data_IF_178966651940
#
_entry.id   IF_178966651940
#
_cell.length_a   1.000
_cell.length_b   1.000
_cell.length_c   1.000
_cell.angle_alpha   90.00
_cell.angle_beta   90.00
_cell.angle_gamma   90.00
#
_symmetry.space_group_name_H-M   'P 1'
#
loop_
_entity.id
_entity.type
_entity.pdbx_description
1 polymer ?
#
# COMPACT_ATOMS: atom_id res chain seq x y z
N UNK A 1 -64.16 -22.18 -35.70
CA UNK A 1 -63.72 -22.91 -34.72
C UNK A 1 -61.73 -23.31 -34.98
N UNK A 2 -61.23 -23.55 -36.10
CA UNK A 2 -60.33 -23.83 -36.53
C UNK A 2 -59.53 -22.48 -36.73
N UNK A 3 -59.72 -21.50 -37.16
CA UNK A 3 -58.82 -20.50 -36.61
C UNK A 3 -58.42 -19.85 -35.35
N UNK A 4 -60.15 -19.64 -34.63
CA UNK A 4 -59.60 -19.41 -33.39
C UNK A 4 -58.29 -20.71 -32.61
N UNK A 5 -58.17 -21.91 -32.46
CA UNK A 5 -57.41 -22.80 -32.40
C UNK A 5 -55.88 -22.12 -32.80
N UNK A 6 -55.55 -21.81 -33.83
CA UNK A 6 -54.94 -21.56 -34.09
C UNK A 6 -53.84 -20.32 -33.42
N UNK A 7 -54.78 -19.41 -33.32
CA UNK A 7 -54.64 -17.88 -32.56
C UNK A 7 -54.09 -18.16 -31.29
N UNK A 8 -55.05 -18.87 -30.46
CA UNK A 8 -54.48 -19.68 -29.25
C UNK A 8 -53.34 -20.10 -29.19
N UNK A 9 -53.02 -21.37 -29.93
CA UNK A 9 -51.63 -21.89 -30.70
C UNK A 9 -50.36 -21.00 -30.68
N UNK A 10 -50.52 -19.39 -31.37
CA UNK A 10 -49.45 -19.15 -31.81
C UNK A 10 -49.40 -17.93 -30.19
N UNK A 11 -50.56 -17.38 -29.81
CA UNK A 11 -50.64 -17.06 -28.62
C UNK A 11 -49.45 -17.28 -27.55
N UNK A 12 -50.14 -18.88 -27.63
CA UNK A 12 -48.88 -19.86 -26.54
C UNK A 12 -47.91 -19.92 -26.68
N UNK A 13 -47.75 -20.15 -28.18
CA UNK A 13 -45.69 -20.12 -28.50
C UNK A 13 -45.43 -18.75 -28.29
N UNK A 14 -46.03 -17.80 -28.64
CA UNK A 14 -45.28 -16.38 -28.06
C UNK A 14 -45.33 -16.19 -27.27
N UNK A 15 -45.97 -16.40 -26.00
CA UNK A 15 -45.65 -16.38 -24.23
C UNK A 15 -45.07 -17.33 -23.93
N UNK A 16 -44.51 -18.38 -24.54
CA UNK A 16 -43.55 -19.61 -24.24
C UNK A 16 -42.16 -18.63 -24.36
N UNK A 17 -41.94 -18.26 -25.77
CA UNK A 17 -40.81 -17.50 -26.36
C UNK A 17 -40.11 -16.51 -25.35
N UNK A 18 -41.48 -15.83 -24.83
CA UNK A 18 -40.78 -14.71 -24.37
C UNK A 18 -40.29 -14.85 -22.44
N UNK A 19 -40.83 -16.40 -22.11
CA UNK A 19 -40.60 -16.68 -21.02
C UNK A 19 -39.59 -17.51 -21.18
N UNK A 20 -38.80 -17.66 -22.39
CA UNK A 20 -37.27 -18.53 -22.23
C UNK A 20 -36.14 -17.21 -22.38
N UNK A 21 -36.59 -15.75 -23.20
CA UNK A 21 -35.21 -14.68 -22.66
C UNK A 21 -35.68 -14.23 -21.45
N UNK A 22 -35.15 -14.90 -20.46
CA UNK A 22 -34.53 -14.76 -19.11
C UNK A 22 -33.26 -14.09 -19.32
N UNK A 23 -33.03 -13.06 -19.69
CA UNK A 23 -31.72 -12.40 -19.80
C UNK A 23 -31.43 -12.99 -18.50
N UNK A 24 -30.40 -13.44 -17.99
CA UNK A 24 -29.54 -13.66 -16.92
C UNK A 24 -28.95 -12.07 -16.01
N UNK A 25 -29.73 -11.56 -16.03
CA UNK A 25 -29.71 -10.39 -15.14
C UNK A 25 -30.32 -10.29 -13.89
N UNK A 26 -29.59 -11.22 -13.28
CA UNK A 26 -29.56 -11.72 -11.49
C UNK A 26 -29.19 -10.41 -11.09
N UNK A 27 -29.90 -9.16 -10.03
CA UNK A 27 -29.26 -8.45 -9.97
C UNK A 27 -28.87 -8.88 -8.57
N UNK A 28 -28.76 -9.62 -8.05
CA UNK A 28 -28.43 -10.07 -6.51
C UNK A 28 -27.66 -11.17 -6.05
N UNK A 29 -26.54 -11.09 -6.88
CA UNK A 29 -24.31 -11.78 -6.62
C UNK A 29 -24.12 -10.99 -5.58
N UNK A 30 -23.32 -11.33 -4.89
CA UNK A 30 -22.01 -10.56 -3.84
C UNK A 30 -20.89 -10.44 -4.84
N UNK A 31 -21.51 -9.98 -5.82
CA UNK A 31 -20.28 -9.48 -7.21
C UNK A 31 -21.20 -8.46 -8.12
N UNK A 32 -21.98 -8.20 -7.77
CA UNK A 32 -23.18 -6.80 -8.26
C UNK A 32 -22.27 -5.66 -8.76
N UNK A 33 -21.38 -5.36 -8.26
CA UNK A 33 -20.27 -4.35 -8.07
C UNK A 33 -19.01 -4.51 -8.75
N UNK A 34 -18.83 -3.51 -10.23
CA UNK A 34 -17.81 -3.84 -10.73
C UNK A 34 -16.57 -3.84 -10.24
N UNK A 35 -15.18 -3.61 -10.70
CA UNK A 35 -13.79 -3.76 -10.02
C UNK A 35 -13.49 -2.35 -9.52
N UNK A 36 -14.54 -1.15 -10.21
CA UNK A 36 -14.00 0.57 -9.90
C UNK A 36 -14.95 0.45 -8.73
N UNK A 37 -16.16 0.15 -8.41
CA UNK A 37 -16.86 0.57 -7.34
C UNK A 37 -16.15 -0.20 -5.91
N UNK A 38 -15.60 -1.55 -5.83
CA UNK A 38 -14.83 -2.13 -5.28
C UNK A 38 -13.61 -1.15 -4.41
N UNK A 39 -12.85 -0.26 -5.15
CA UNK A 39 -11.90 0.55 -5.35
C UNK A 39 -12.17 1.85 -4.96
N UNK A 40 -13.09 2.50 -5.34
CA UNK A 40 -13.73 3.83 -5.07
C UNK A 40 -14.10 4.10 -3.84
N UNK A 41 -13.42 5.46 -3.13
CA UNK A 41 -13.79 5.89 -1.94
C UNK A 41 -14.21 7.41 -2.01
N UNK A 42 -15.48 7.27 -1.39
CA UNK A 42 -15.56 8.90 -1.81
C UNK A 42 -14.97 9.84 -0.81
N UNK A 43 -15.43 11.36 -1.35
CA UNK A 43 -14.93 12.08 -0.28
C UNK A 43 -15.91 12.26 0.98
N UNK A 44 -15.08 12.11 1.87
CA UNK A 44 -15.15 11.99 3.36
C UNK A 44 -15.37 10.60 3.78
N UNK A 45 -15.34 9.52 3.30
CA UNK A 45 -14.69 8.26 3.81
C UNK A 45 -13.53 7.93 3.65
N UNK A 46 -13.18 7.13 4.32
CA UNK A 46 -11.46 7.10 5.04
C UNK A 46 -11.49 5.29 4.07
N UNK A 47 -10.16 5.17 3.69
CA UNK A 47 -9.00 4.39 3.11
C UNK A 47 -9.43 2.80 4.38
N UNK A 48 -9.65 1.82 3.80
CA UNK A 48 -9.64 0.49 5.07
C UNK A 48 -8.00 0.09 5.82
N UNK A 49 -7.04 0.42 4.68
CA UNK A 49 -5.71 0.39 5.59
C UNK A 49 -4.84 1.16 5.07
N UNK A 50 -3.72 1.31 5.21
CA UNK A 50 -2.65 2.36 5.37
C UNK A 50 -1.50 0.92 4.58
N UNK A 51 -0.65 1.30 3.11
CA UNK A 51 0.13 0.47 2.48
C UNK A 51 1.19 1.38 2.65
N UNK A 52 2.70 0.82 3.40
CA UNK A 52 3.65 1.37 3.35
C UNK A 52 4.80 1.28 2.33
N UNK A 53 5.08 1.64 1.64
CA UNK A 53 5.55 1.17 0.10
C UNK A 53 7.08 1.77 -0.07
N UNK A 54 7.86 1.21 -0.26
CA UNK A 54 9.34 1.54 -0.89
C UNK A 54 9.00 2.56 -1.96
N UNK A 55 10.19 3.66 -1.60
CA UNK A 55 10.41 4.58 -2.60
C UNK A 55 11.70 4.47 -4.00
N UNK A 56 12.07 3.20 -3.26
CA UNK A 56 13.25 2.30 -3.80
C UNK A 56 14.24 3.75 -4.17
N UNK A 57 14.86 4.22 -5.32
CA UNK A 57 15.92 4.78 -5.59
C UNK A 57 15.72 6.58 -4.97
N UNK A 58 14.36 6.67 -4.91
CA UNK A 58 14.22 8.12 -3.97
C UNK A 58 14.41 8.20 -2.91
N UNK A 59 15.11 6.85 -2.01
CA UNK A 59 15.37 6.82 -0.64
C UNK A 59 14.63 7.21 0.23
N UNK A 60 13.16 6.96 0.18
CA UNK A 60 11.89 7.75 0.87
C UNK A 60 10.95 6.52 1.37
N UNK A 61 10.15 6.39 2.34
CA UNK A 61 9.12 5.90 2.65
C UNK A 61 7.62 6.23 2.18
N UNK A 62 6.64 6.19 1.22
CA UNK A 62 5.63 6.37 0.80
C UNK A 62 4.63 5.80 1.49
N UNK A 63 3.46 6.23 2.06
CA UNK A 63 2.67 5.70 2.63
C UNK A 63 0.95 6.32 1.72
N UNK A 64 0.21 5.17 1.56
CA UNK A 64 -0.76 4.87 0.17
C UNK A 64 -1.98 4.53 1.36
N UNK A 65 -3.08 5.13 0.97
CA UNK A 65 -4.61 4.23 1.23
C UNK A 65 -5.21 3.61 0.74
N UNK A 66 -5.27 2.38 0.72
CA UNK A 66 -5.83 1.13 0.63
C UNK A 66 -7.36 1.32 0.45
N UNK A 67 -8.49 0.96 -0.33
CA UNK A 67 -8.05 0.63 -1.37
C UNK A 67 -8.16 1.90 -2.58
N UNK A 68 -8.11 2.92 -2.33
CA UNK A 68 -8.49 4.46 -3.05
C UNK A 68 -6.73 4.44 -4.48
N UNK A 69 -5.42 3.98 -2.96
CA UNK A 69 -3.94 3.72 -3.91
C UNK A 69 -3.75 5.34 -3.77
N UNK A 70 -4.68 6.01 -2.55
CA UNK A 70 -3.82 8.05 -2.83
C UNK A 70 -2.78 7.74 -2.29
N UNK A 71 -2.08 8.62 -2.92
CA UNK A 71 -0.75 8.95 -1.78
C UNK A 71 -1.15 9.99 -0.41
N UNK A 72 -0.78 9.66 1.14
CA UNK A 72 -0.84 10.39 2.12
C UNK A 72 -0.06 11.09 2.83
N UNK A 73 1.51 10.67 2.22
CA UNK A 73 2.78 11.32 2.96
C UNK A 73 3.86 10.18 2.36
N UNK A 74 5.15 11.23 1.96
CA UNK A 74 6.20 11.20 2.06
C UNK A 74 7.05 10.98 3.19
N UNK A 75 7.83 9.96 3.63
CA UNK A 75 8.19 10.34 4.85
C UNK A 75 10.17 9.92 4.53
N UNK A 76 10.59 11.20 4.75
CA UNK A 76 11.92 11.04 4.50
C UNK A 76 12.71 10.18 5.44
N UNK A 77 13.70 9.71 4.93
CA UNK A 77 14.13 8.38 5.25
C UNK A 77 16.19 8.76 5.22
N UNK A 78 16.76 8.20 3.65
CA UNK A 78 17.57 8.01 3.37
C UNK A 78 18.37 9.15 2.11
N UNK A 79 17.16 10.11 1.61
CA UNK A 79 17.33 11.20 0.80
C UNK A 79 17.10 13.01 1.88
N UNK A 80 17.70 13.79 1.48
CA UNK A 80 17.18 14.96 1.49
C UNK A 80 15.93 15.63 0.93
N UNK A 81 15.20 15.93 1.79
CA UNK A 81 13.68 16.60 1.81
C UNK A 81 13.40 18.36 2.07
N UNK A 82 13.64 19.02 1.01
CA UNK A 82 13.77 20.34 1.57
C UNK A 82 12.57 20.91 1.71
N UNK A 83 11.17 20.29 1.43
CA UNK A 83 9.94 20.77 1.79
C UNK A 83 9.35 20.88 3.52
N UNK A 84 10.46 19.55 3.93
CA UNK A 84 10.20 19.26 5.28
C UNK A 84 11.30 19.26 6.46
N UNK A 85 12.54 20.31 5.73
CA UNK A 85 13.77 20.63 6.11
C UNK A 85 14.82 19.30 6.47
N UNK A 86 14.33 18.32 5.81
CA UNK A 86 15.44 16.56 6.35
C UNK A 86 16.17 16.79 6.00
N UNK A 87 17.15 16.88 6.44
CA UNK A 87 19.00 16.71 6.04
C UNK A 87 19.17 17.83 5.95
N UNK A 88 18.77 18.79 6.77
CA UNK A 88 19.09 20.76 6.45
C UNK A 88 18.57 21.01 7.97
N UNK A 89 18.11 20.32 8.68
CA UNK A 89 18.01 20.56 10.39
C UNK A 89 19.26 20.06 11.28
N UNK A 90 19.51 20.88 11.95
CA UNK A 90 20.51 20.12 13.06
C UNK A 90 20.44 18.63 13.28
N UNK A 91 18.65 18.23 13.79
CA UNK A 91 18.35 17.15 14.18
C UNK A 91 18.19 16.06 12.91
N UNK A 92 18.34 16.05 11.96
CA UNK A 92 18.01 15.48 10.75
C UNK A 92 19.78 15.14 9.52
N UNK A 93 20.24 16.31 9.86
CA UNK A 93 21.52 16.16 9.18
C UNK A 93 22.48 15.00 9.11
N UNK A 94 22.63 14.54 10.93
CA UNK A 94 23.09 13.56 10.92
C UNK A 94 22.74 12.27 10.68
N UNK A 95 21.65 11.87 10.21
CA UNK A 95 20.95 10.97 9.90
C UNK A 95 21.57 10.75 8.70
N UNK A 96 22.09 11.65 7.38
CA UNK A 96 22.31 11.83 6.50
C UNK A 96 24.22 11.40 6.54
N UNK A 97 24.92 11.70 7.36
CA UNK A 97 26.22 11.29 7.38
C UNK A 97 26.68 10.04 7.91
N UNK A 98 27.14 9.17 6.94
CA UNK A 98 28.13 7.71 6.92
C UNK A 98 29.86 7.76 6.92
N UNK A 99 29.92 6.58 7.05
CA UNK A 99 31.13 6.27 7.35
C UNK A 99 31.95 6.89 5.44
N UNK A 100 31.03 6.73 4.65
CA UNK A 100 31.96 7.88 3.41
C UNK A 100 31.68 9.22 3.42
N UNK A 101 31.01 10.23 4.73
CA UNK A 101 30.85 11.22 4.83
C UNK A 101 29.27 11.25 4.42
N UNK A 102 28.64 12.69 4.15
CA UNK A 102 27.26 13.10 3.88
C UNK A 102 27.22 12.35 2.33
N UNK A 103 26.02 11.64 3.03
CA UNK A 103 25.20 10.42 1.19
C UNK A 103 24.08 11.40 2.02
N UNK A 104 23.46 12.33 0.69
CA UNK A 104 22.08 12.68 0.73
C UNK A 104 21.24 12.05 0.14
N UNK A 105 21.11 10.58 -0.65
CA UNK A 105 20.39 9.59 -1.20
C UNK A 105 20.58 8.23 -0.53
N UNK A 106 19.76 7.11 -0.90
CA UNK A 106 20.10 6.15 -1.18
C UNK A 106 18.64 5.35 -2.05
N UNK A 107 18.90 3.66 -1.94
CA UNK A 107 18.40 3.06 -2.27
C UNK A 107 17.16 2.42 -1.41
N UNK A 108 15.72 2.94 -1.06
CA UNK A 108 15.25 2.37 -0.13
C UNK A 108 14.29 0.70 -0.42
N UNK A 109 14.65 -0.43 0.74
CA UNK A 109 13.99 -1.72 -0.27
C UNK A 109 12.70 -2.10 0.21
N UNK A 110 13.26 -2.39 1.76
CA UNK A 110 11.99 -3.60 1.86
C UNK A 110 11.65 -3.09 3.59
N UNK A 111 10.37 -2.31 3.16
CA UNK A 111 9.59 -1.99 4.57
C UNK A 111 9.13 -3.22 5.28
N UNK A 112 9.39 -3.48 6.59
CA UNK A 112 8.64 -4.53 7.53
C UNK A 112 8.14 -3.54 9.06
N UNK A 113 7.02 -4.10 9.33
CA UNK A 113 6.08 -3.20 10.26
C UNK A 113 6.53 -4.05 11.84
N UNK A 114 7.02 -3.32 13.01
CA UNK A 114 6.88 -4.00 13.99
C UNK A 114 5.61 -4.90 14.88
N UNK A 115 5.97 -5.90 14.96
CA UNK A 115 4.67 -7.11 15.73
C UNK A 115 4.87 -7.53 17.09
N UNK A 116 4.32 -8.03 17.91
CA UNK A 116 3.82 -8.63 19.10
C UNK A 116 3.20 -9.58 18.91
N UNK A 117 4.05 -10.73 19.60
CA UNK A 117 3.25 -12.21 19.29
C UNK A 117 2.76 -12.49 17.61
N UNK A 118 3.29 -11.90 16.61
CA UNK A 118 3.18 -12.08 15.35
C UNK A 118 1.97 -11.65 14.85
N UNK A 119 1.44 -10.43 15.61
CA UNK A 119 0.40 -9.42 15.12
C UNK A 119 1.01 -7.82 14.98
N UNK A 120 0.87 -7.17 13.78
CA UNK A 120 0.95 -6.11 13.35
C UNK A 120 0.76 -5.12 14.82
N UNK A 121 1.61 -4.70 15.09
CA UNK A 121 1.50 -3.79 16.35
C UNK A 121 1.80 -2.09 15.99
N UNK A 122 1.78 -1.97 15.17
CA UNK A 122 1.94 -0.53 14.65
C UNK A 122 2.91 0.88 15.28
N UNK A 123 4.07 0.54 15.81
CA UNK A 123 4.73 0.94 16.76
C UNK A 123 5.96 1.38 15.33
N UNK A 124 6.39 0.88 14.92
CA UNK A 124 7.35 0.79 13.78
C UNK A 124 7.37 0.67 12.68
N UNK A 125 7.74 1.08 11.63
CA UNK A 125 8.33 0.90 10.16
C UNK A 125 10.13 0.76 10.15
N UNK A 126 10.54 -0.80 9.74
CA UNK A 126 11.73 -0.58 9.51
C UNK A 126 12.02 -0.73 7.72
N UNK A 127 13.19 -0.26 7.35
CA UNK A 127 13.99 -0.10 6.29
C UNK A 127 15.15 -0.03 6.26
N UNK A 128 15.85 -0.14 5.01
CA UNK A 128 17.43 -0.36 4.58
C UNK A 128 17.19 0.18 3.05
N UNK A 129 18.65 0.62 3.47
CA UNK A 129 19.44 1.30 2.24
C UNK A 129 20.32 0.31 1.57
N UNK A 130 20.30 0.25 0.34
CA UNK A 130 21.19 -0.98 -0.48
C UNK A 130 22.71 -0.25 -0.73
N UNK A 131 22.85 1.33 -1.17
CA UNK A 131 23.61 1.32 -1.59
C UNK A 131 24.84 1.84 -0.40
N UNK A 132 24.13 2.81 0.58
CA UNK A 132 25.30 2.78 2.01
C UNK A 132 24.11 1.85 3.11
N UNK A 133 24.41 0.91 2.85
CA UNK A 133 24.20 -0.10 3.94
C UNK A 133 23.64 0.23 4.93
N UNK A 134 22.39 0.42 5.33
CA UNK A 134 21.73 1.60 6.56
C UNK A 134 20.61 0.53 6.81
N UNK A 135 20.15 0.72 7.71
CA UNK A 135 18.79 0.48 8.61
C UNK A 135 18.49 1.51 8.66
N UNK A 136 17.10 1.61 8.50
CA UNK A 136 16.37 2.84 9.29
C UNK A 136 14.96 2.64 10.62
N UNK A 137 14.63 3.10 11.69
CA UNK A 137 13.43 3.01 12.04
C UNK A 137 12.38 4.23 11.76
N UNK A 138 11.16 4.05 11.42
CA UNK A 138 10.06 5.11 11.28
C UNK A 138 9.23 4.85 12.39
N UNK A 139 9.16 5.95 12.98
CA UNK A 139 7.79 6.26 14.04
C UNK A 139 6.54 6.28 13.61
N UNK A 140 5.53 5.11 14.12
CA UNK A 140 4.33 5.06 13.07
C UNK A 140 3.35 6.42 14.24
N UNK A 141 4.12 6.95 15.30
CA UNK A 141 2.92 8.04 16.22
C UNK A 141 3.06 9.38 15.97
N UNK A 142 4.56 9.44 14.86
CA UNK A 142 4.57 11.04 14.50
C UNK A 142 5.11 10.89 13.12
N UNK A 143 5.26 9.88 12.36
CA UNK A 143 5.45 9.69 10.69
C UNK A 143 6.86 9.85 10.63
N UNK A 144 7.94 10.06 11.57
CA UNK A 144 9.05 10.40 11.10
C UNK A 144 10.33 9.30 11.15
N UNK A 145 11.09 9.33 10.70
CA UNK A 145 12.58 8.78 10.94
C UNK A 145 13.01 8.62 12.13
N UNK A 146 12.79 7.89 12.90
CA UNK A 146 13.58 8.39 14.51
C UNK A 146 15.19 7.86 14.83
N UNK A 147 15.75 7.06 13.99
CA UNK A 147 17.21 6.53 13.71
C UNK A 147 17.28 6.19 12.64
N UNK A 148 18.83 5.67 12.49
CA UNK A 148 19.42 5.19 11.29
C UNK A 148 20.34 4.75 11.82
N UNK A 149 21.00 3.74 11.35
CA UNK A 149 22.04 2.74 11.80
C UNK A 149 22.99 2.31 10.30
N UNK A 150 24.05 2.52 10.01
CA UNK A 150 25.19 2.18 9.21
C UNK A 150 25.76 0.16 9.58
N UNK A 151 25.23 -0.11 8.71
CA UNK A 151 25.76 -1.58 9.25
C UNK A 151 27.32 -1.67 8.71
N UNK A 152 28.15 -1.77 9.89
CA UNK A 152 29.82 -2.40 9.07
C UNK A 152 30.09 -3.31 8.46
N UNK A 153 31.22 -3.10 7.78
CA UNK A 153 31.67 -4.69 6.83
C UNK A 153 30.78 -4.70 5.68
N UNK A 154 29.53 -4.13 5.25
CA UNK A 154 28.98 -4.60 4.46
C UNK A 154 28.92 -3.68 2.72
N UNK A 155 28.00 -4.49 1.99
CA UNK A 155 28.00 -3.82 1.05
C UNK A 155 26.78 -4.59 0.24
N UNK A 156 26.12 -3.69 -0.32
CA UNK A 156 24.30 -4.22 -1.54
C UNK A 156 23.53 -4.99 -0.32
N UNK A 157 23.01 -4.20 0.67
CA UNK A 157 21.98 -4.68 1.85
C UNK A 157 20.94 -4.82 1.14
N UNK A 158 20.43 -5.70 0.54
CA UNK A 158 19.21 -5.72 -0.35
C UNK A 158 17.87 -6.30 0.31
N UNK A 159 18.50 -8.03 1.23
CA UNK A 159 17.07 -8.53 1.62
C UNK A 159 17.34 -8.69 3.24
N UNK A 160 17.14 -6.89 3.73
CA UNK A 160 16.88 -6.60 4.65
C UNK A 160 15.91 -4.96 5.08
N UNK A 161 15.32 -5.11 6.38
CA UNK A 161 15.80 -5.84 7.55
C UNK A 161 14.12 -6.01 7.99
N UNK A 162 14.11 -7.56 8.09
CA UNK A 162 12.86 -8.20 8.60
C UNK A 162 12.96 -8.52 10.21
N UNK A 163 11.65 -8.15 10.64
CA UNK A 163 10.92 -8.64 12.15
C UNK A 163 10.77 -10.04 12.66
N UNK A 164 11.32 -9.73 13.77
CA UNK A 164 10.52 -11.04 14.46
C UNK A 164 9.05 -11.06 15.17
N UNK A 165 8.82 -12.05 15.20
CA UNK A 165 7.32 -11.80 15.80
C UNK A 165 6.90 -10.89 16.96
N UNK A 166 7.85 -10.38 17.44
CA UNK A 166 8.16 -9.69 18.64
C UNK A 166 8.56 -8.40 18.89
N UNK A 167 9.45 -8.05 17.56
CA UNK A 167 10.79 -6.94 16.93
C UNK A 167 11.48 -7.30 18.12
N UNK A 168 11.98 -8.04 18.24
CA UNK A 168 12.93 -8.52 18.91
C UNK A 168 14.38 -8.82 18.48
N UNK A 169 15.73 -7.74 18.87
CA UNK A 169 17.10 -8.41 18.14
C UNK A 169 17.62 -8.68 19.01
#
# INVERSE_FOLDING_TARGET
MKNAIQSTLILLSFAAAVSGCKNGNDPGGALAGGAAEKVYVKPGEHDAFYAFISGGFNGQLSVYGLPSGRLFRVIPVFSQDAEKGYGYSEETKPMLNTSFGFVPWDDLHHPDISQTNGELDGRWVFVNGNNTPRIARVDLSTFETAEIIEIPNSAGNHSSSYVTENTEY
#
